data_IF_240152222904
#
_entry.id   IF_240152222904
#
_cell.length_a   1.000
_cell.length_b   1.000
_cell.length_c   1.000
_cell.angle_alpha   90.00
_cell.angle_beta   90.00
_cell.angle_gamma   90.00
#
_symmetry.space_group_name_H-M   'P 1'
#
loop_
_entity.id
_entity.type
_entity.pdbx_description
1 polymer ?
#
# COMPACT_ATOMS: atom_id res chain seq x y z
N UNK A 1 8.83 -6.26 11.52
CA UNK A 1 8.66 -6.77 10.30
C UNK A 1 7.05 -6.50 9.03
N UNK A 2 7.60 -6.32 8.61
CA UNK A 2 6.83 -5.71 7.07
C UNK A 2 6.16 -4.70 7.37
N UNK A 3 4.92 -4.62 6.35
CA UNK A 3 3.66 -3.30 5.83
C UNK A 3 2.87 -3.50 7.49
N UNK A 4 2.44 -4.79 8.06
CA UNK A 4 1.38 -5.01 8.77
C UNK A 4 1.58 -4.33 9.79
N UNK A 5 3.05 -4.67 10.23
CA UNK A 5 3.21 -4.02 11.69
C UNK A 5 3.60 -2.54 11.17
N UNK A 6 4.26 -2.25 10.25
CA UNK A 6 4.34 -0.64 9.69
C UNK A 6 2.99 0.26 10.10
N UNK A 7 1.74 -0.22 9.50
CA UNK A 7 0.57 -0.33 9.83
C UNK A 7 -0.38 -0.07 10.79
N UNK A 8 0.15 -1.32 11.56
CA UNK A 8 -0.37 -1.11 13.15
C UNK A 8 0.41 -0.39 13.91
N UNK A 9 1.34 0.68 13.46
CA UNK A 9 2.25 1.35 14.21
C UNK A 9 1.29 2.63 13.71
N UNK A 10 1.04 3.19 12.43
CA UNK A 10 0.15 3.77 11.79
C UNK A 10 -1.02 4.16 12.80
N UNK A 11 -1.45 3.09 12.93
CA UNK A 11 -3.05 3.11 13.68
C UNK A 11 -2.90 3.56 15.02
N UNK A 12 -1.86 2.87 15.63
CA UNK A 12 -1.38 3.08 16.84
C UNK A 12 -1.63 4.49 17.43
N UNK A 13 -0.37 4.75 16.42
CA UNK A 13 -0.25 6.47 16.47
C UNK A 13 -1.86 7.50 16.46
N UNK A 14 -2.69 6.66 15.49
CA UNK A 14 -3.81 7.38 15.37
C UNK A 14 -5.45 6.97 16.44
N UNK A 15 -4.57 6.34 16.90
CA UNK A 15 -5.51 5.94 18.47
C UNK A 15 -5.22 6.93 19.58
N UNK A 16 -4.31 6.94 19.63
CA UNK A 16 -3.68 7.68 21.03
C UNK A 16 -4.09 9.08 20.26
N UNK A 17 -4.20 9.66 19.20
CA UNK A 17 -4.70 10.82 19.14
C UNK A 17 -5.84 11.12 19.56
N UNK A 18 -6.87 10.15 18.89
CA UNK A 18 -8.16 9.71 18.55
C UNK A 18 -8.60 8.78 19.40
N UNK A 19 -9.09 8.83 20.31
CA UNK A 19 -9.17 7.47 21.73
C UNK A 19 -10.50 7.22 20.52
N UNK A 20 -11.39 7.91 20.46
CA UNK A 20 -12.87 7.80 20.17
C UNK A 20 -13.15 7.36 18.34
N UNK A 21 -11.63 8.19 18.16
CA UNK A 21 -11.99 7.86 16.44
C UNK A 21 -12.17 7.03 15.46
N UNK A 22 -12.91 6.82 14.61
CA UNK A 22 -13.61 5.90 13.50
C UNK A 22 -12.71 5.85 12.57
N UNK A 23 -12.48 4.55 12.10
CA UNK A 23 -11.64 4.16 10.99
C UNK A 23 -12.21 3.67 9.95
N UNK A 24 -12.27 4.58 8.68
CA UNK A 24 -12.89 4.67 7.35
C UNK A 24 -11.33 3.37 6.22
N UNK A 25 -11.51 2.60 5.64
CA UNK A 25 -10.88 1.99 5.02
C UNK A 25 -11.59 1.13 3.85
N UNK A 26 -10.88 1.06 2.50
CA UNK A 26 -11.66 0.13 1.37
C UNK A 26 -11.82 -0.94 1.18
N UNK A 27 -12.62 -1.75 1.08
CA UNK A 27 -13.17 -2.75 0.69
C UNK A 27 -11.56 -4.01 0.42
N UNK A 28 -10.67 -3.51 -0.69
CA UNK A 28 -9.36 -3.51 -1.62
C UNK A 28 -8.80 -2.95 -0.44
N UNK A 29 -8.62 -2.76 0.55
CA UNK A 29 -7.18 -2.76 1.53
C UNK A 29 -7.10 -3.97 1.89
N UNK A 30 -5.96 -4.15 2.35
CA UNK A 30 -4.95 -5.16 2.71
C UNK A 30 -5.63 -5.98 3.51
N UNK A 31 -5.97 -7.70 3.76
CA UNK A 31 -6.75 -8.05 4.39
C UNK A 31 -5.94 -7.81 6.01
N UNK A 32 -5.00 -7.17 6.33
CA UNK A 32 -3.82 -7.44 7.62
C UNK A 32 -4.28 -5.88 8.49
N UNK A 33 -5.57 -5.20 7.42
CA UNK A 33 -5.38 -4.10 8.61
C UNK A 33 -6.61 -4.29 9.27
N UNK A 34 -7.69 -5.54 8.93
CA UNK A 34 -8.82 -5.76 9.69
C UNK A 34 -8.51 -6.41 11.02
N UNK A 35 -6.78 -7.43 11.07
CA UNK A 35 -6.17 -7.79 12.30
C UNK A 35 -6.12 -6.40 13.24
N UNK A 36 -5.37 -5.62 12.47
CA UNK A 36 -4.84 -4.53 13.53
C UNK A 36 -5.83 -3.95 14.10
N UNK A 37 -6.99 -3.45 13.37
CA UNK A 37 -8.04 -3.29 13.90
C UNK A 37 -8.74 -3.73 15.04
N UNK A 38 -8.58 -5.05 14.87
CA UNK A 38 -9.00 -5.94 15.80
C UNK A 38 -8.70 -5.94 17.02
N UNK A 39 -7.30 -5.91 16.70
CA UNK A 39 -5.89 -6.06 17.86
C UNK A 39 -6.11 -4.54 19.08
N UNK A 40 -6.31 -3.55 17.67
CA UNK A 40 -5.59 -2.30 18.59
C UNK A 40 -7.39 -1.92 19.36
N UNK A 41 -8.02 -2.58 18.76
CA UNK A 41 -10.05 -2.64 19.13
C UNK A 41 -10.51 -1.13 18.73
N UNK A 42 -10.04 -0.82 17.31
CA UNK A 42 -10.33 0.48 17.02
C UNK A 42 -12.14 -0.01 16.24
N UNK A 43 -13.03 1.28 16.36
CA UNK A 43 -13.82 0.83 15.97
C UNK A 43 -13.99 1.52 14.10
N UNK A 44 -14.86 1.12 13.48
CA UNK A 44 -14.08 1.04 11.96
C UNK A 44 -15.42 0.79 10.88
N UNK A 45 -15.65 1.28 9.85
CA UNK A 45 -16.74 0.64 9.02
C UNK A 45 -15.66 0.89 7.41
N UNK A 46 -16.12 -0.41 6.62
CA UNK A 46 -15.82 -0.54 5.29
C UNK A 46 -16.67 0.59 4.10
N UNK A 47 -15.80 1.08 3.73
CA UNK A 47 -16.04 1.71 2.72
C UNK A 47 -15.98 0.85 1.10
N UNK A 48 -17.04 1.28 0.34
CA UNK A 48 -17.03 0.14 -0.92
C UNK A 48 -15.40 0.76 -2.08
N UNK A 49 -15.57 -0.43 -2.71
CA UNK A 49 -14.34 0.08 -3.86
C UNK A 49 -14.51 0.48 -5.46
N UNK A 50 -14.11 1.15 -5.72
CA UNK A 50 -14.28 1.25 -7.10
C UNK A 50 -13.93 0.49 -8.14
N UNK A 51 -13.93 0.23 -9.17
CA UNK A 51 -13.64 -0.71 -10.03
C UNK A 51 -11.92 -0.80 -10.19
N UNK A 52 -11.13 0.56 -10.08
CA UNK A 52 -10.06 0.64 -10.23
C UNK A 52 -8.92 -0.48 -8.80
N UNK A 53 -9.97 -0.28 -7.82
CA UNK A 53 -9.13 -0.69 -6.09
C UNK A 53 -9.35 0.83 -5.46
N UNK A 54 -9.31 1.45 -6.28
CA UNK A 54 -9.87 2.77 -5.34
C UNK A 54 -10.68 2.65 -3.80
N UNK A 55 -10.55 3.25 -2.83
CA UNK A 55 -11.60 4.00 -2.06
C UNK A 55 -13.08 4.79 -2.96
N UNK A 56 -14.08 4.47 -2.83
CA UNK A 56 -15.16 4.80 -3.44
C UNK A 56 -15.85 6.18 -2.66
N UNK A 57 -15.56 7.52 -2.99
CA UNK A 57 -15.09 8.67 -2.66
C UNK A 57 -16.61 8.90 -2.40
N UNK A 58 -17.61 8.39 -2.80
CA UNK A 58 -19.23 9.13 -2.70
C UNK A 58 -19.44 8.14 -1.83
N UNK A 59 -19.02 6.75 -1.56
CA UNK A 59 -19.44 5.94 0.20
C UNK A 59 -18.71 6.43 0.77
N UNK A 60 -17.75 7.04 0.81
CA UNK A 60 -16.52 7.79 2.04
C UNK A 60 -17.37 8.61 2.31
N UNK A 61 -17.74 10.13 1.42
CA UNK A 61 -18.74 11.39 1.69
C UNK A 61 -19.67 10.92 2.31
N UNK A 62 -20.52 9.95 2.26
CA UNK A 62 -21.87 9.98 2.66
C UNK A 62 -21.96 9.36 3.56
N UNK A 63 -20.29 8.18 4.05
CA UNK A 63 -20.17 7.59 5.21
C UNK A 63 -20.26 8.72 6.30
N UNK A 64 -19.08 9.00 6.13
CA UNK A 64 -18.47 10.68 6.99
C UNK A 64 -19.61 11.62 7.30
N UNK A 65 -20.36 12.44 5.91
CA UNK A 65 -21.42 12.89 6.82
C UNK A 65 -22.53 12.79 7.93
N UNK A 66 -22.57 11.35 7.86
CA UNK A 66 -23.11 10.19 9.08
C UNK A 66 -22.81 10.91 10.50
N UNK A 67 -21.32 10.55 10.09
CA UNK A 67 -20.46 10.39 11.47
C UNK A 67 -19.39 11.30 11.68
N UNK A 68 -20.32 12.81 10.89
CA UNK A 68 -19.36 13.84 11.62
C UNK A 68 -18.31 14.71 12.44
N UNK A 69 -19.24 13.79 13.49
CA UNK A 69 -18.86 14.53 14.96
C UNK A 69 -18.05 13.68 15.79
N UNK A 70 -17.24 12.26 14.99
CA UNK A 70 -16.55 11.66 15.32
C UNK A 70 -15.12 11.86 14.62
N UNK A 71 -13.85 11.78 15.11
CA UNK A 71 -12.85 12.09 14.05
C UNK A 71 -12.70 11.13 13.34
N UNK A 72 -12.40 11.25 12.20
CA UNK A 72 -12.04 10.00 11.45
C UNK A 72 -10.83 10.06 11.24
N UNK A 73 -10.35 8.35 11.32
CA UNK A 73 -9.25 7.99 10.80
C UNK A 73 -9.38 7.54 9.19
N UNK A 74 -8.85 8.00 8.27
CA UNK A 74 -8.73 7.37 6.85
C UNK A 74 -7.86 6.93 6.93
N UNK A 75 -7.51 5.45 6.43
CA UNK A 75 -6.94 4.95 5.79
C UNK A 75 -6.54 4.58 4.59
N UNK A 76 -5.62 5.34 3.57
CA UNK A 76 -5.57 5.64 2.52
C UNK A 76 -4.89 4.64 1.52
N UNK A 77 -5.07 3.82 0.80
CA UNK A 77 -4.42 2.94 0.26
C UNK A 77 -3.26 3.22 -1.04
N UNK A 78 -2.34 3.12 -1.50
CA UNK A 78 -1.25 3.91 -2.15
C UNK A 78 -0.77 2.82 -2.26
N UNK A 79 -1.72 2.13 -3.38
CA UNK A 79 -1.78 0.75 -4.11
C UNK A 79 -1.67 -0.41 -3.13
N UNK A 80 -3.39 -0.80 -3.91
CA UNK A 80 -4.21 -1.51 -3.10
C UNK A 80 -3.47 -3.18 -4.00
N UNK A 81 -3.76 -4.23 -3.14
CA UNK A 81 -2.81 -5.54 -3.26
C UNK A 81 -3.24 -5.94 -4.53
N UNK A 82 -4.38 -6.29 -5.31
CA UNK A 82 -4.90 -6.73 -6.29
C UNK A 82 -4.96 -5.99 -7.76
N UNK A 83 -5.07 -5.04 -7.18
CA UNK A 83 -5.10 -3.49 -8.41
C UNK A 83 -4.29 -2.76 -8.40
N UNK A 84 -3.55 -2.62 -7.48
CA UNK A 84 -2.46 -0.98 -7.32
C UNK A 84 -3.35 0.10 -7.63
N UNK A 85 -4.75 -0.11 -7.43
CA UNK A 85 -5.26 1.69 -6.69
C UNK A 85 -5.13 2.27 -5.89
N UNK A 86 -4.73 3.36 -6.17
CA UNK A 86 -3.81 4.69 -5.45
C UNK A 86 -5.12 5.66 -5.05
N UNK A 87 -5.47 5.64 -3.68
CA UNK A 87 -6.53 7.03 -3.18
C UNK A 87 -6.07 7.81 -3.57
N UNK A 88 -6.80 8.73 -3.65
CA UNK A 88 -6.46 10.61 -3.99
C UNK A 88 -6.51 10.92 -2.55
N UNK A 89 -5.14 11.07 -1.86
CA UNK A 89 -5.64 12.15 -0.33
C UNK A 89 -5.85 13.18 -0.96
N UNK A 90 -5.65 14.00 -1.54
CA UNK A 90 -6.08 15.67 -2.22
C UNK A 90 -7.54 15.37 -2.13
N UNK A 91 -8.53 13.97 -2.60
CA UNK A 91 -9.57 13.79 -2.96
C UNK A 91 -10.59 13.84 -1.46
N UNK A 92 -9.67 13.01 -0.51
CA UNK A 92 -10.31 13.07 1.24
C UNK A 92 -9.68 14.30 1.67
N UNK A 93 -9.24 14.88 1.66
CA UNK A 93 -8.73 16.29 2.06
C UNK A 93 -9.74 17.11 1.97
N UNK A 94 -10.40 17.12 0.62
CA UNK A 94 -11.94 17.86 0.29
C UNK A 94 -12.75 17.63 0.52
N UNK A 95 -12.89 16.16 0.93
CA UNK A 95 -14.31 15.67 1.44
C UNK A 95 -14.43 15.93 2.94
N UNK A 96 -13.28 16.17 3.67
CA UNK A 96 -13.19 16.15 4.69
C UNK A 96 -13.26 17.81 5.32
N UNK A 97 -12.74 19.08 4.37
CA UNK A 97 -13.24 20.53 4.04
C UNK A 97 -14.81 20.46 3.93
N UNK A 98 -15.39 19.53 3.04
CA UNK A 98 -16.31 20.10 2.49
C UNK A 98 -17.46 19.68 4.07
N UNK A 99 -16.94 18.71 4.69
CA UNK A 99 -17.92 18.18 6.04
C UNK A 99 -17.37 18.96 7.11
N UNK A 100 -16.71 20.30 6.44
CA UNK A 100 -16.24 20.86 7.54
C UNK A 100 -16.12 19.72 9.32
N UNK A 101 -15.17 19.29 8.40
CA UNK A 101 -14.62 17.93 10.10
C UNK A 101 -13.49 18.42 9.97
N UNK A 102 -13.15 19.37 11.71
CA UNK A 102 -12.05 20.03 11.96
C UNK A 102 -10.96 19.50 12.29
N UNK A 103 -10.84 17.84 12.93
CA UNK A 103 -9.65 16.82 13.05
C UNK A 103 -10.38 15.44 12.33
N UNK A 104 -8.54 15.65 11.91
CA UNK A 104 -8.65 13.97 11.04
C UNK A 104 -7.35 13.40 11.13
N UNK A 105 -7.19 12.31 10.68
CA UNK A 105 -6.48 11.66 10.56
C UNK A 105 -5.88 10.08 9.30
N UNK A 106 -5.34 10.79 8.81
CA UNK A 106 -5.02 9.85 7.56
C UNK A 106 -3.50 8.97 7.71
N UNK A 107 -3.90 7.72 7.48
CA UNK A 107 -2.56 6.72 7.35
C UNK A 107 -2.57 6.68 5.93
N UNK A 108 -1.05 6.04 5.27
CA UNK A 108 -1.59 6.18 4.28
C UNK A 108 -0.20 4.73 4.12
N UNK A 109 -0.95 3.04 3.62
CA UNK A 109 -0.21 2.38 3.69
C UNK A 109 0.00 2.61 1.83
N UNK A 110 1.05 2.92 1.58
CA UNK A 110 2.31 3.05 0.68
C UNK A 110 3.46 1.38 0.22
N UNK A 111 3.08 0.76 0.84
CA UNK A 111 3.54 -0.49 1.17
C UNK A 111 3.88 -1.08 0.12
N UNK A 112 3.57 -1.10 -1.38
CA UNK A 112 4.41 -1.15 -2.52
C UNK A 112 4.31 0.26 -3.10
N UNK A 113 3.38 1.02 -3.35
CA UNK A 113 3.74 2.21 -4.74
C UNK A 113 4.34 3.21 -3.81
N UNK A 114 4.37 3.46 -2.60
CA UNK A 114 5.68 4.51 -1.88
C UNK A 114 6.84 4.16 -2.33
N UNK A 115 7.47 3.46 -3.61
CA UNK A 115 8.55 2.96 -3.93
C UNK A 115 8.31 3.59 -5.34
N UNK A 116 7.50 3.55 -5.63
CA UNK A 116 6.87 3.70 -7.07
C UNK A 116 6.98 5.06 -7.62
N UNK A 117 5.80 5.34 -7.19
CA UNK A 117 4.95 6.70 -7.06
C UNK A 117 5.81 7.95 -7.12
N UNK A 118 6.95 7.76 -6.36
CA UNK A 118 8.02 8.90 -5.99
C UNK A 118 8.74 9.43 -7.71
N UNK A 119 9.26 8.30 -8.37
CA UNK A 119 9.73 8.11 -9.35
C UNK A 119 8.74 8.06 -10.82
N UNK A 120 7.78 8.54 -10.65
CA UNK A 120 6.74 8.59 -12.22
C UNK A 120 6.27 10.53 -11.86
N UNK A 121 6.29 10.69 -12.95
CA UNK A 121 6.02 12.16 -13.46
C UNK A 121 5.07 11.96 -14.20
N UNK A 122 4.16 13.24 -12.76
CA UNK A 122 2.18 13.14 -12.82
C UNK A 122 1.55 11.98 -12.06
N UNK A 123 2.56 11.45 -11.27
CA UNK A 123 1.75 10.35 -10.17
C UNK A 123 1.30 11.01 -9.05
N UNK A 124 -0.11 10.87 -8.21
CA UNK A 124 -0.60 11.21 -7.60
C UNK A 124 0.30 11.90 -6.63
N UNK A 125 0.43 12.50 -5.71
CA UNK A 125 0.64 12.88 -4.02
C UNK A 125 0.29 12.40 -2.96
N UNK A 126 1.17 11.94 -2.12
CA UNK A 126 0.52 11.17 -0.73
C UNK A 126 1.26 11.14 0.31
N UNK A 127 2.20 12.15 0.27
CA UNK A 127 3.32 12.57 1.16
C UNK A 127 3.11 13.40 2.10
N UNK A 128 3.60 13.98 3.16
CA UNK A 128 3.10 14.65 4.45
C UNK A 128 2.48 16.19 3.80
N UNK A 129 2.89 16.81 2.57
CA UNK A 129 2.54 17.58 2.13
C UNK A 129 0.99 17.32 1.76
N UNK A 130 0.95 16.45 1.12
CA UNK A 130 -0.68 16.12 0.37
C UNK A 130 -1.59 16.18 2.03
N UNK A 131 -0.72 16.61 3.43
CA UNK A 131 -1.69 16.20 4.56
C UNK A 131 -1.88 14.73 5.13
N UNK A 132 -1.30 14.00 4.60
CA UNK A 132 -1.20 12.91 5.78
C UNK A 132 -0.64 12.95 7.01
N UNK A 133 -0.41 11.98 7.78
CA UNK A 133 0.27 12.08 9.10
C UNK A 133 0.86 10.71 9.69
N UNK A 134 0.69 9.90 9.15
CA UNK A 134 1.90 8.85 8.64
C UNK A 134 1.71 8.13 7.39
N UNK A 135 2.71 7.19 6.85
CA UNK A 135 2.99 6.15 6.23
C UNK A 135 3.98 5.01 6.74
N UNK A 136 3.33 3.98 5.67
CA UNK A 136 4.07 2.75 6.15
C UNK A 136 4.50 2.13 4.60
N UNK A 137 5.98 1.73 4.33
CA UNK A 137 6.19 0.60 2.91
C UNK A 137 7.00 -0.18 3.18
N UNK A 138 6.71 -1.32 2.73
CA UNK A 138 7.23 -2.46 2.75
C UNK A 138 9.22 -2.13 1.91
N UNK A 139 9.62 -2.43 3.01
CA UNK A 139 11.27 -2.64 2.74
C UNK A 139 11.69 -3.77 2.00
N UNK A 140 11.01 -4.72 2.20
CA UNK A 140 10.89 -6.11 1.57
C UNK A 140 10.35 -6.03 -0.21
N UNK A 141 9.57 -5.06 -0.48
CA UNK A 141 8.92 -5.13 -2.00
C UNK A 141 9.85 -4.46 -2.50
N UNK A 142 9.88 -3.16 -3.14
CA UNK A 142 10.83 -2.75 -4.92
C UNK A 142 11.95 -2.25 -3.72
N UNK A 143 12.34 -2.09 -2.44
CA UNK A 143 13.56 -1.80 -1.93
C UNK A 143 14.44 -3.09 -2.08
N UNK A 144 13.85 -4.20 -1.64
CA UNK A 144 14.75 -5.53 -2.10
C UNK A 144 15.35 -5.91 -0.88
N UNK A 145 14.88 -5.52 0.27
CA UNK A 145 15.54 -5.88 1.79
C UNK A 145 14.80 -7.53 1.33
N UNK A 146 16.21 -8.29 1.78
CA UNK A 146 16.18 -9.64 1.40
C UNK A 146 15.52 -10.50 2.83
N UNK A 147 14.90 -9.76 3.41
CA UNK A 147 14.05 -9.91 4.60
C UNK A 147 12.74 -9.25 5.03
N UNK A 148 11.71 -9.68 5.51
CA UNK A 148 10.47 -9.00 5.77
C UNK A 148 11.08 -7.75 6.50
N UNK A 149 10.72 -6.37 6.16
CA UNK A 149 10.68 -5.21 7.20
C UNK A 149 9.46 -4.19 6.39
N UNK A 150 9.12 -3.68 7.25
CA UNK A 150 8.52 -2.09 6.95
C UNK A 150 9.27 -0.70 7.94
N UNK A 151 9.18 -0.19 6.59
CA UNK A 151 9.47 1.00 7.31
C UNK A 151 8.49 2.62 7.60
N UNK A 152 8.30 3.15 8.85
CA UNK A 152 6.93 3.91 8.89
C UNK A 152 7.65 5.37 8.86
N UNK A 153 6.62 6.33 8.39
CA UNK A 153 7.25 7.45 8.69
C UNK A 153 5.93 8.44 9.05
N UNK A 154 6.14 8.67 10.14
CA UNK A 154 5.05 9.74 11.26
C UNK A 154 5.17 11.39 11.47
N UNK A 155 4.20 12.42 11.37
CA UNK A 155 4.83 13.31 12.02
C UNK A 155 5.56 13.49 13.51
N UNK A 156 6.62 13.89 13.58
CA UNK A 156 7.10 13.67 14.64
C UNK A 156 6.22 14.55 15.91
N UNK A 157 5.69 15.23 16.15
CA UNK A 157 4.72 15.36 17.17
C UNK A 157 3.62 14.87 17.24
N UNK A 158 2.94 13.80 16.00
CA UNK A 158 2.37 12.34 16.81
C UNK A 158 3.11 11.27 17.78
N UNK A 159 4.40 11.30 17.34
CA UNK A 159 5.42 10.22 17.64
C UNK A 159 5.84 10.71 19.09
N UNK A 160 6.11 12.10 19.08
CA UNK A 160 6.33 12.51 20.72
C UNK A 160 5.00 11.95 21.74
N UNK A 161 3.82 12.48 21.28
CA UNK A 161 2.41 12.13 22.54
C UNK A 161 2.95 10.73 23.17
N UNK A 162 3.15 9.57 22.30
CA UNK A 162 2.88 8.30 22.75
C UNK A 162 4.74 8.11 23.20
N UNK A 163 5.70 8.70 23.32
CA UNK A 163 6.83 8.45 23.84
C UNK A 163 6.67 8.51 25.19
N UNK A 164 7.80 7.50 26.23
CA UNK A 164 7.65 7.15 27.44
C UNK A 164 9.11 7.25 27.77
N UNK A 165 9.70 7.85 28.93
CA UNK A 165 10.85 8.08 29.59
C UNK A 165 10.83 6.64 30.21
N UNK A 166 11.76 6.52 29.37
CA UNK A 166 12.12 4.85 30.43
C UNK A 166 13.55 4.88 30.88
N UNK A 167 13.66 4.67 32.73
CA UNK A 167 15.27 5.27 33.21
C UNK A 167 15.64 4.48 32.77
N UNK A 168 16.14 3.26 32.73
CA UNK A 168 16.94 2.54 32.72
C UNK A 168 17.51 2.04 31.00
N UNK A 169 16.59 2.95 30.26
CA UNK A 169 16.95 2.97 28.64
C UNK A 169 17.74 4.21 28.56
N UNK A 170 17.44 5.15 29.01
CA UNK A 170 18.27 6.01 28.99
C UNK A 170 17.36 7.25 28.09
N UNK A 171 16.81 6.90 27.46
CA UNK A 171 16.11 7.75 26.13
C UNK A 171 14.31 7.35 26.27
N UNK A 172 13.78 7.94 25.23
CA UNK A 172 12.43 8.17 25.11
C UNK A 172 11.78 6.67 24.02
N UNK A 173 11.42 6.21 24.55
CA UNK A 173 10.66 4.74 23.78
C UNK A 173 9.41 5.25 23.39
N UNK A 174 9.26 4.90 21.79
CA UNK A 174 8.42 5.56 21.17
C UNK A 174 7.79 4.37 20.14
N UNK A 175 7.97 3.19 20.28
CA UNK A 175 7.78 1.68 19.66
C UNK A 175 6.63 1.03 20.55
N UNK A 176 6.39 0.17 19.61
CA UNK A 176 5.09 -1.07 19.87
C UNK A 176 6.54 -1.74 20.41
N UNK A 177 7.52 -2.27 19.72
CA UNK A 177 8.50 -3.61 20.40
C UNK A 177 9.55 -3.01 20.75
N UNK A 178 9.79 -4.01 21.71
CA UNK A 178 10.91 -3.38 22.43
C UNK A 178 12.49 -3.95 21.44
N UNK A 179 13.24 -4.74 22.13
CA UNK A 179 14.55 -4.85 20.92
C UNK A 179 14.44 -5.29 19.85
N UNK A 180 14.91 -4.75 18.56
CA UNK A 180 14.97 -5.15 17.54
C UNK A 180 15.96 -5.38 16.49
N UNK A 181 15.91 -5.63 15.61
CA UNK A 181 17.57 -6.50 15.39
C UNK A 181 18.11 -5.01 14.42
N UNK A 182 19.50 -4.84 13.84
CA UNK A 182 19.95 -4.02 13.37
C UNK A 182 20.67 -4.36 11.76
N UNK A 183 20.10 -5.62 11.63
CA UNK A 183 20.71 -6.15 10.10
C UNK A 183 19.66 -5.63 9.07
N UNK A 184 18.48 -5.49 9.63
CA UNK A 184 17.16 -5.02 8.78
C UNK A 184 17.56 -3.08 7.81
N UNK A 185 17.89 -2.32 9.30
CA UNK A 185 18.06 -0.95 8.93
C UNK A 185 19.61 -0.76 8.09
N UNK A 186 20.18 -2.14 8.19
CA UNK A 186 21.75 -2.26 7.54
C UNK A 186 21.53 -2.13 6.24
N UNK A 187 20.50 -3.79 5.81
CA UNK A 187 20.11 -3.62 4.83
C UNK A 187 19.47 -2.78 3.71
N UNK A 188 18.82 -2.09 4.49
CA UNK A 188 17.65 -1.04 3.57
C UNK A 188 18.66 0.15 3.71
N UNK A 189 19.71 0.44 4.25
CA UNK A 189 20.94 1.83 4.12
C UNK A 189 21.40 1.20 2.87
N UNK A 190 21.97 -0.35 2.69
CA UNK A 190 23.20 -0.41 1.47
C UNK A 190 22.17 -0.67 0.34
N UNK A 191 20.75 -0.70 0.59
CA UNK A 191 19.73 -0.87 -0.83
C UNK A 191 19.76 0.52 -1.45
N UNK A 192 19.40 1.25 -0.49
CA UNK A 192 19.06 2.74 -0.94
C UNK A 192 20.63 3.56 -1.10
N UNK A 193 21.53 3.25 -0.70
CA UNK A 193 23.33 4.23 -0.65
C UNK A 193 23.45 3.51 -2.22
N UNK A 194 23.54 2.57 -2.35
CA UNK A 194 23.95 1.31 -3.82
C UNK A 194 23.02 1.67 -4.42
N UNK A 195 21.85 2.41 -5.09
CA UNK A 195 21.06 2.34 -5.74
C UNK A 195 21.08 3.72 -5.90
N UNK A 196 20.62 4.70 -5.14
CA UNK A 196 20.46 6.08 -4.92
C UNK A 196 18.52 6.02 -6.36
N UNK A 197 18.70 7.40 -6.17
CA UNK A 197 17.65 8.26 -6.59
C UNK A 197 17.43 7.83 -8.19
N UNK A 198 18.64 7.78 -8.71
CA UNK A 198 18.63 7.42 -9.79
C UNK A 198 18.48 5.75 -10.42
N UNK A 199 18.89 5.19 -9.74
CA UNK A 199 18.87 3.94 -9.29
C UNK A 199 17.89 3.57 -9.48
N UNK A 200 16.58 3.62 -8.15
CA UNK A 200 15.69 3.45 -8.14
C UNK A 200 14.63 3.84 -9.29
N UNK A 201 14.36 5.25 -10.01
CA UNK A 201 14.22 5.72 -11.07
C UNK A 201 14.25 4.59 -12.35
N UNK A 202 15.72 4.13 -12.49
CA UNK A 202 15.55 3.11 -13.71
C UNK A 202 15.12 2.29 -13.41
N UNK A 203 15.20 1.57 -12.42
CA UNK A 203 14.10 0.53 -11.73
C UNK A 203 12.85 0.31 -12.05
N UNK A 204 11.89 1.65 -11.45
CA UNK A 204 10.65 1.76 -11.46
C UNK A 204 9.94 1.81 -13.18
N UNK A 205 11.16 2.51 -14.04
CA UNK A 205 11.27 3.07 -15.46
C UNK A 205 10.66 0.96 -16.17
N UNK A 206 11.57 0.57 -15.50
CA UNK A 206 12.06 -0.90 -16.51
C UNK A 206 10.77 -1.86 -15.68
N UNK A 207 10.24 -1.68 -14.40
CA UNK A 207 9.26 -2.60 -13.85
C UNK A 207 7.53 -1.98 -14.80
N UNK A 208 7.59 -0.50 -14.96
CA UNK A 208 6.31 -0.02 -15.79
C UNK A 208 6.36 -0.53 -17.23
N UNK A 209 7.81 -0.19 -18.08
CA UNK A 209 7.62 -0.72 -19.26
C UNK A 209 7.21 -2.47 -19.36
N UNK A 210 7.75 -3.04 -18.61
CA UNK A 210 7.11 -4.65 -18.61
C UNK A 210 6.15 -5.19 -18.07
N UNK A 211 5.51 -4.00 -17.51
CA UNK A 211 4.18 -4.41 -16.96
C UNK A 211 2.76 -3.66 -18.20
N UNK A 212 3.69 -2.76 -18.99
CA UNK A 212 3.03 -2.57 -20.17
C UNK A 212 3.20 -3.96 -21.05
N UNK A 213 4.35 -4.31 -21.60
CA UNK A 213 4.64 -5.33 -22.30
C UNK A 213 3.80 -6.55 -21.91
N UNK A 214 3.54 -6.58 -20.18
CA UNK A 214 2.79 -7.90 -19.98
C UNK A 214 1.05 -7.76 -20.12
N UNK A 215 0.41 -6.57 -20.36
CA UNK A 215 -0.68 -6.09 -20.96
C UNK A 215 -1.14 -6.65 -22.20
N UNK A 216 0.15 -6.16 -22.68
CA UNK A 216 -0.21 -6.06 -24.07
C UNK A 216 -0.03 -7.91 -24.59
N UNK A 217 1.08 -8.30 -24.09
CA UNK A 217 1.14 -9.75 -24.58
C UNK A 217 -0.17 -10.62 -24.08
N UNK A 218 -0.38 -10.57 -22.97
CA UNK A 218 -1.73 -11.35 -22.15
C UNK A 218 -2.80 -10.59 -23.35
N UNK A 219 -3.17 -9.56 -23.78
CA UNK A 219 -4.39 -9.24 -24.79
C UNK A 219 -4.20 -9.52 -25.81
N UNK A 220 -2.62 -9.79 -26.84
CA UNK A 220 -2.90 -10.42 -28.09
C UNK A 220 -2.83 -12.18 -27.68
N UNK A 221 -2.77 -12.59 -26.83
CA UNK A 221 -3.18 -14.30 -26.73
C UNK A 221 -5.00 -14.80 -26.41
N UNK A 222 -5.42 -13.56 -26.26
CA UNK A 222 -7.31 -13.00 -26.04
C UNK A 222 -7.04 -13.21 -24.76
N UNK A 223 -6.27 -13.36 -23.95
CA UNK A 223 -6.93 -12.84 -22.07
C UNK A 223 -7.13 -11.19 -21.88
N UNK A 224 -8.38 -10.94 -21.32
CA UNK A 224 -8.33 -9.40 -20.99
C UNK A 224 -7.27 -8.97 -19.75
N UNK A 225 -6.63 -8.55 -20.05
CA UNK A 225 -5.24 -7.75 -19.15
C UNK A 225 -5.59 -6.31 -19.21
N UNK A 226 -4.92 -5.73 -17.95
CA UNK A 226 -5.26 -4.09 -18.15
C UNK A 226 -4.26 -4.41 -16.41
N UNK A 227 -4.00 -2.79 -16.52
CA UNK A 227 -3.35 -2.10 -15.04
C UNK A 227 -4.07 -0.92 -14.91
N UNK A 228 -3.72 -0.15 -13.74
CA UNK A 228 -3.90 0.86 -13.58
C UNK A 228 -2.85 1.90 -14.39
N UNK A 229 -3.38 3.52 -14.10
CA UNK A 229 -1.98 4.14 -14.57
C UNK A 229 -0.76 4.08 -13.27
N UNK A 230 0.14 4.03 -13.72
CA UNK A 230 1.24 4.25 -12.63
C UNK A 230 1.55 2.90 -12.01
N UNK A 231 0.64 1.95 -12.33
CA UNK A 231 0.84 0.57 -11.84
C UNK A 231 2.20 -0.55 -12.07
N UNK A 232 2.41 -0.93 -11.33
CA UNK A 232 3.39 -2.26 -12.14
C UNK A 232 2.76 -3.41 -11.79
N UNK A 233 1.48 -3.69 -11.13
CA UNK A 233 0.46 -4.59 -10.82
C UNK A 233 -0.10 -5.05 -12.15
N UNK A 234 -0.24 -5.89 -12.97
CA UNK A 234 -1.20 -6.38 -14.44
C UNK A 234 -2.19 -7.45 -13.34
N UNK A 235 -3.82 -6.99 -13.60
CA UNK A 235 -4.69 -7.71 -13.69
C UNK A 235 -5.35 -8.15 -14.80
N UNK A 236 -5.63 -9.85 -14.64
CA UNK A 236 -6.05 -10.21 -16.04
C UNK A 236 -6.93 -11.19 -15.62
N UNK A 237 -7.53 -11.76 -16.43
CA UNK A 237 -8.62 -12.91 -16.43
C UNK A 237 -8.24 -13.80 -15.82
N UNK A 238 -8.51 -15.05 -14.90
CA UNK A 238 -8.20 -15.75 -14.05
C UNK A 238 -8.12 -17.25 -14.89
N UNK A 239 -6.74 -17.73 -15.19
CA UNK A 239 -6.40 -18.91 -15.74
C UNK A 239 -6.75 -20.00 -15.39
N UNK A 240 -6.49 -21.69 -15.80
CA UNK A 240 -7.06 -22.90 -15.23
C UNK A 240 -6.24 -22.60 -14.08
N UNK A 241 -6.65 -23.64 -12.86
CA UNK A 241 -6.08 -23.81 -12.00
C UNK A 241 -4.37 -24.00 -11.66
N UNK A 242 -4.19 -25.09 -13.00
CA UNK A 242 -2.90 -25.65 -13.11
C UNK A 242 -1.80 -24.42 -13.30
N UNK A 243 -2.30 -22.93 -14.37
CA UNK A 243 -1.65 -22.37 -14.55
C UNK A 243 -1.69 -21.12 -12.89
N UNK A 244 -2.67 -21.17 -12.37
CA UNK A 244 -2.78 -20.78 -10.99
C UNK A 244 -1.38 -20.98 -9.72
N UNK A 245 -1.60 -22.59 -9.61
CA UNK A 245 -0.71 -23.43 -8.90
C UNK A 245 0.64 -23.35 -9.40
N UNK A 246 0.96 -23.57 -10.51
CA UNK A 246 2.40 -23.55 -11.52
C UNK A 246 3.06 -22.16 -10.86
N UNK A 247 2.67 -20.87 -11.41
CA UNK A 247 2.73 -19.59 -10.94
C UNK A 247 2.99 -19.06 -9.91
N UNK A 248 1.78 -19.29 -9.15
CA UNK A 248 1.19 -19.25 -7.70
C UNK A 248 0.92 -17.95 -7.47
N UNK A 249 -0.23 -17.50 -8.84
CA UNK A 249 -0.48 -16.13 -8.50
C UNK A 249 -1.97 -15.77 -7.49
N UNK A 250 -2.05 -14.75 -6.85
CA UNK A 250 -2.94 -14.40 -6.65
C UNK A 250 -4.56 -14.24 -7.19
N UNK A 251 -5.22 -14.67 -6.31
CA UNK A 251 -6.38 -14.28 -7.16
C UNK A 251 -7.98 -13.89 -6.42
N UNK A 252 -8.60 -13.24 -7.11
CA UNK A 252 -9.91 -12.60 -6.50
C UNK A 252 -10.78 -12.24 -7.37
N UNK A 253 -11.97 -13.32 -7.11
CA UNK A 253 -13.24 -13.02 -8.00
C UNK A 253 -12.71 -13.87 -9.21
N UNK A 254 -12.73 -13.43 -10.53
CA UNK A 254 -12.26 -14.02 -11.58
C UNK A 254 -11.23 -13.11 -12.12
N UNK A 255 -10.80 -12.35 -11.09
CA UNK A 255 -9.69 -11.77 -11.66
C UNK A 255 -7.80 -12.74 -10.81
N UNK A 256 -7.25 -12.77 -11.72
CA UNK A 256 -5.52 -12.98 -11.43
C UNK A 256 -4.90 -11.49 -11.38
N UNK A 257 -3.90 -11.58 -10.51
CA UNK A 257 -2.67 -10.61 -11.01
C UNK A 257 -1.07 -11.15 -11.30
N UNK A 258 -0.51 -10.34 -11.45
CA UNK A 258 1.06 -10.22 -11.26
C UNK A 258 1.88 -8.73 -11.46
N UNK A 259 2.45 -8.91 -10.09
CA UNK A 259 3.18 -7.35 -9.77
C UNK A 259 4.71 -7.43 -10.45
N UNK A 260 5.06 -7.18 -11.45
CA UNK A 260 5.76 -6.77 -12.23
C UNK A 260 7.37 -6.17 -11.35
N UNK A 261 7.74 -6.86 -10.88
CA UNK A 261 9.19 -6.64 -9.52
C UNK A 261 10.27 -6.76 -10.68
N UNK A 262 11.38 -6.35 -9.63
CA UNK A 262 12.26 -6.08 -10.70
C UNK A 262 12.84 -7.54 -11.57
N UNK A 263 13.02 -8.51 -10.47
CA UNK A 263 12.83 -10.13 -11.10
C UNK A 263 12.46 -10.70 -11.99
N UNK A 264 11.20 -9.78 -12.80
CA UNK A 264 10.03 -10.29 -13.66
C UNK A 264 10.47 -9.86 -15.17
N UNK A 265 10.95 -11.14 -15.93
CA UNK A 265 11.66 -10.73 -17.58
C UNK A 265 10.53 -10.37 -18.13
N UNK A 266 11.13 -10.22 -19.33
CA UNK A 266 10.02 -10.41 -20.65
C UNK A 266 10.31 -12.16 -21.00
N UNK A 267 10.90 -12.65 -20.94
CA UNK A 267 11.01 -14.16 -20.69
C UNK A 267 9.82 -14.96 -20.09
N UNK A 268 10.04 -14.64 -19.26
CA UNK A 268 9.42 -14.99 -17.59
C UNK A 268 7.49 -14.37 -18.15
N UNK A 269 7.16 -13.59 -18.38
CA UNK A 269 5.91 -12.76 -19.11
C UNK A 269 5.46 -13.52 -20.51
N UNK A 270 6.36 -14.23 -21.24
CA UNK A 270 6.29 -14.52 -22.56
C UNK A 270 5.86 -16.66 -21.98
N UNK A 271 6.72 -16.80 -21.04
CA UNK A 271 6.61 -18.30 -20.37
C UNK A 271 5.12 -18.53 -19.77
N UNK A 272 5.19 -17.12 -19.14
CA UNK A 272 3.58 -17.24 -18.62
C UNK A 272 2.19 -17.55 -19.83
N UNK A 273 2.38 -16.25 -20.82
CA UNK A 273 1.39 -16.19 -21.79
C UNK A 273 1.58 -17.76 -22.78
N UNK A 274 2.96 -18.49 -22.90
CA UNK A 274 2.51 -19.54 -23.36
C UNK A 274 2.28 -20.83 -22.77
N UNK A 275 2.15 -20.99 -20.99
CA UNK A 275 1.88 -21.56 -20.67
C UNK A 275 0.14 -21.56 -20.51
N UNK A 276 -0.52 -20.21 -20.48
CA UNK A 276 -2.01 -20.18 -20.40
C UNK A 276 -2.35 -20.99 -21.59
N UNK A 277 -1.56 -20.35 -23.32
CA UNK A 277 -2.41 -20.72 -24.24
C UNK A 277 -2.47 -22.65 -24.09
N UNK A 278 -1.00 -23.17 -24.04
CA UNK A 278 -1.18 -24.67 -24.10
C UNK A 278 -2.34 -25.02 -22.59
N UNK A 279 -2.85 -24.24 -21.73
CA UNK A 279 -3.81 -24.77 -20.90
C UNK A 279 -4.60 -24.14 -21.10
N UNK A 280 -6.40 -24.20 -21.83
CA UNK A 280 -7.07 -22.99 -21.69
C UNK A 280 -7.57 -23.25 -20.69
N UNK A 281 -8.60 -22.35 -19.86
CA UNK A 281 -9.71 -22.36 -18.73
C UNK A 281 -10.97 -23.05 -19.38
#
# INVERSE_FOLDING_TARGET
NGGTEGNLYGLYLARELYPEGMVYFSQDTHYSVSKNLRLLRMPHIMIRSLPSGEIDYEDLYETLRIHRDVPPIIFANIGTTMREGVDDVGRIQSILKQLTIPESYIHADAALSGMTLPFIEGAPQFDFSAGIQSLSISGHKLIGAPVPCGVVLALKQNVDRIARSIEYVGTLDTTITGSRNAITPLMLWYAIRSRGIEGFRKTVNRCLSRAEYAVNRLNEIGVSAWRNPHAITVVFSKPAPLILEKWQLAVQGDFAHIMVMPHVTHEKIDQLAADIISNPS
#
